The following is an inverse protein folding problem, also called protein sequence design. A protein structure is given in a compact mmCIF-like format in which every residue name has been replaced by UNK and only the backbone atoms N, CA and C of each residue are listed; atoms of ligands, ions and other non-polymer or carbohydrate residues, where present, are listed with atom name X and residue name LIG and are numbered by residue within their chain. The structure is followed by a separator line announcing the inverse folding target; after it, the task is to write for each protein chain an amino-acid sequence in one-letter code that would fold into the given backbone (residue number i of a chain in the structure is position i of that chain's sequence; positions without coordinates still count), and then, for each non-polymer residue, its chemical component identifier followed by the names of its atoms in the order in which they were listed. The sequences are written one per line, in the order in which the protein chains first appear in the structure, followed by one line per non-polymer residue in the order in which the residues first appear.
data_IF_951898295967
#
_entry.id   IF_951898295967
#
_cell.length_a   1.000
_cell.length_b   1.000
_cell.length_c   1.000
_cell.angle_alpha   90.00
_cell.angle_beta   90.00
_cell.angle_gamma   90.00
#
_symmetry.space_group_name_H-M   'P 1'
#
loop_
_entity.id
_entity.type
_entity.pdbx_description
1 polymer ?
#
# COMPACT_ATOMS: atom_id res chain seq x y z
N UNK A 1 -0.47 -11.99 -7.91
CA UNK A 1 1.31 -11.88 -8.12
C UNK A 1 1.88 -13.02 -8.08
N UNK A 2 2.84 -12.66 -9.28
CA UNK A 2 3.66 -14.01 -9.86
C UNK A 2 4.52 -14.46 -8.68
N UNK A 3 4.92 -15.34 -8.20
CA UNK A 3 5.74 -15.97 -7.26
C UNK A 3 7.27 -16.24 -8.02
N UNK A 4 7.86 -16.24 -6.92
CA UNK A 4 10.04 -16.23 -7.05
C UNK A 4 9.97 -17.17 -8.16
N UNK A 5 9.12 -18.39 -8.61
CA UNK A 5 9.64 -19.86 -9.37
C UNK A 5 8.66 -19.30 -10.39
N UNK A 6 7.15 -18.70 -10.51
CA UNK A 6 6.79 -18.92 -11.94
C UNK A 6 7.37 -17.15 -12.55
N UNK A 7 7.81 -16.25 -11.68
CA UNK A 7 9.34 -15.75 -12.11
C UNK A 7 10.55 -16.03 -12.86
N UNK A 8 10.92 -16.75 -12.20
CA UNK A 8 12.38 -17.32 -13.04
C UNK A 8 12.14 -18.58 -14.06
N UNK A 9 10.58 -19.04 -14.41
CA UNK A 9 10.03 -19.81 -15.34
C UNK A 9 10.47 -18.58 -16.08
N UNK A 10 9.55 -17.76 -16.32
CA UNK A 10 9.40 -16.67 -16.97
C UNK A 10 10.06 -15.56 -17.70
N UNK A 11 11.34 -15.81 -16.67
CA UNK A 11 12.20 -14.82 -17.48
C UNK A 11 13.48 -15.90 -18.33
N UNK A 12 13.29 -17.42 -17.80
CA UNK A 12 13.86 -18.53 -18.72
C UNK A 12 13.80 -18.48 -20.06
N UNK A 13 11.86 -18.41 -20.31
CA UNK A 13 11.02 -18.25 -21.48
C UNK A 13 11.41 -17.36 -22.05
N UNK A 14 11.29 -16.15 -21.74
CA UNK A 14 12.16 -14.87 -22.27
C UNK A 14 13.57 -14.90 -23.12
N UNK A 15 14.73 -15.92 -22.02
CA UNK A 15 15.99 -15.52 -22.65
C UNK A 15 15.87 -16.62 -23.53
N UNK A 16 15.04 -17.60 -23.61
CA UNK A 16 15.37 -18.66 -24.81
C UNK A 16 14.49 -18.22 -25.66
N UNK A 17 13.45 -16.92 -25.88
CA UNK A 17 12.86 -16.12 -27.06
C UNK A 17 13.52 -14.89 -27.46
N UNK A 18 15.35 -15.07 -27.32
CA UNK A 18 15.88 -14.01 -27.38
C UNK A 18 16.26 -12.92 -26.82
N UNK A 19 15.71 -12.57 -25.63
CA UNK A 19 15.84 -11.63 -25.12
C UNK A 19 17.27 -11.68 -24.11
N UNK A 20 17.78 -12.30 -24.52
CA UNK A 20 19.62 -12.24 -23.92
C UNK A 20 20.13 -10.81 -24.46
N UNK A 21 19.45 -10.59 -25.82
CA UNK A 21 20.31 -9.03 -25.94
C UNK A 21 20.01 -8.17 -25.45
N UNK A 22 18.89 -8.20 -24.84
CA UNK A 22 18.25 -6.89 -23.45
C UNK A 22 18.84 -7.15 -22.67
N UNK A 23 19.50 -7.72 -22.37
CA UNK A 23 20.70 -7.74 -20.83
C UNK A 23 19.55 -8.92 -19.65
N UNK A 24 18.53 -9.58 -20.42
CA UNK A 24 18.17 -10.44 -19.63
C UNK A 24 19.26 -11.84 -19.38
N UNK A 25 19.18 -12.42 -18.29
CA UNK A 25 20.09 -13.45 -17.72
C UNK A 25 19.31 -14.87 -17.47
N UNK A 26 19.79 -16.11 -17.95
CA UNK A 26 18.87 -16.87 -17.48
C UNK A 26 19.07 -17.08 -16.25
N UNK A 27 18.36 -17.39 -15.35
CA UNK A 27 18.48 -18.25 -14.34
C UNK A 27 18.92 -19.39 -14.12
N UNK A 28 19.79 -20.10 -13.28
CA UNK A 28 20.39 -21.36 -13.63
C UNK A 28 19.12 -22.16 -12.53
N UNK A 29 19.57 -23.55 -13.09
CA UNK A 29 18.86 -24.53 -12.46
C UNK A 29 19.04 -24.85 -11.08
N UNK A 30 20.11 -24.45 -10.48
CA UNK A 30 20.91 -24.19 -9.02
C UNK A 30 19.99 -23.49 -8.38
N UNK A 31 19.87 -21.84 -9.22
CA UNK A 31 18.91 -21.13 -8.23
C UNK A 31 17.22 -21.38 -8.41
N UNK A 32 17.17 -22.10 -9.08
CA UNK A 32 15.66 -22.50 -9.24
C UNK A 32 15.70 -23.86 -8.39
N UNK A 33 16.16 -24.62 -7.91
CA UNK A 33 16.27 -25.72 -6.83
C UNK A 33 16.29 -25.35 -5.43
N UNK A 34 16.97 -23.97 -5.53
CA UNK A 34 17.25 -23.27 -4.01
C UNK A 34 15.91 -22.32 -3.54
N UNK A 35 15.38 -21.64 -4.80
CA UNK A 35 13.38 -20.88 -4.75
C UNK A 35 12.60 -22.41 -4.28
N UNK A 36 12.78 -23.13 -5.49
CA UNK A 36 11.65 -24.70 -4.61
C UNK A 36 11.98 -24.62 -3.51
N UNK A 37 13.60 -25.29 -2.66
CA UNK A 37 13.79 -25.18 -1.33
C UNK A 37 13.40 -24.16 -0.31
N UNK A 38 13.23 -22.51 -0.39
CA UNK A 38 12.82 -21.94 0.36
C UNK A 38 11.59 -21.97 0.42
N UNK A 39 10.64 -22.41 -1.07
CA UNK A 39 9.05 -22.18 -0.46
C UNK A 39 9.06 -23.20 -0.11
N UNK A 40 9.27 -24.44 -0.08
CA UNK A 40 8.75 -25.55 1.12
C UNK A 40 9.37 -25.17 2.42
N UNK A 41 10.27 -24.48 2.87
CA UNK A 41 10.49 -24.51 4.31
C UNK A 41 11.15 -23.25 4.02
N UNK A 42 10.17 -22.23 4.03
CA UNK A 42 10.48 -20.86 3.96
C UNK A 42 11.95 -20.65 5.57
N UNK A 43 12.92 -19.81 5.73
CA UNK A 43 13.75 -19.82 6.72
C UNK A 43 14.62 -21.06 6.74
N UNK A 44 14.87 -21.97 6.49
CA UNK A 44 15.63 -22.83 6.82
C UNK A 44 16.63 -22.50 6.87
N UNK A 45 18.13 -23.12 7.87
CA UNK A 45 19.05 -22.95 7.39
C UNK A 45 19.36 -23.50 6.32
N UNK A 46 19.21 -24.21 5.04
CA UNK A 46 19.75 -24.84 3.93
C UNK A 46 19.20 -23.50 3.35
N UNK A 47 18.03 -23.24 3.29
CA UNK A 47 17.24 -22.09 2.04
C UNK A 47 17.28 -21.16 3.13
N UNK A 48 18.56 -20.01 3.39
CA UNK A 48 17.52 -19.03 3.85
C UNK A 48 17.35 -17.76 3.26
N UNK A 49 16.94 -17.81 1.81
CA UNK A 49 16.43 -17.16 0.79
C UNK A 49 17.32 -16.22 0.45
N UNK A 50 18.42 -16.03 0.83
CA UNK A 50 19.85 -15.15 0.36
C UNK A 50 20.92 -15.94 0.32
N UNK A 51 21.90 -16.24 -0.25
CA UNK A 51 23.53 -16.79 -0.02
C UNK A 51 24.11 -15.58 0.75
N UNK A 52 24.92 -16.41 1.64
CA UNK A 52 26.33 -15.48 1.86
C UNK A 52 27.26 -15.22 0.91
N UNK A 53 27.75 -14.28 1.09
CA UNK A 53 29.19 -13.78 -0.03
C UNK A 53 30.19 -14.66 0.48
N UNK A 54 31.26 -15.02 -0.59
CA UNK A 54 32.42 -15.36 -0.77
C UNK A 54 33.15 -15.36 0.54
N UNK A 55 33.29 -14.20 1.21
CA UNK A 55 33.92 -13.99 2.58
C UNK A 55 33.41 -14.78 3.79
N UNK A 56 32.11 -14.96 3.66
CA UNK A 56 31.12 -15.71 4.75
C UNK A 56 31.08 -14.48 6.02
N UNK A 57 31.18 -12.80 5.72
CA UNK A 57 30.50 -11.85 6.48
C UNK A 57 29.79 -11.27 5.90
N UNK A 58 29.46 -11.28 4.63
CA UNK A 58 28.26 -10.54 4.21
C UNK A 58 26.95 -10.76 3.65
N UNK A 59 26.29 -10.37 3.27
CA UNK A 59 25.06 -11.03 2.42
C UNK A 59 26.12 -10.58 0.87
N UNK A 60 25.43 -12.12 0.39
CA UNK A 60 25.86 -11.79 -1.59
C UNK A 60 24.95 -10.62 -2.49
N UNK A 61 25.41 -10.30 -3.14
CA UNK A 61 24.50 -8.81 -3.42
C UNK A 61 24.21 -9.39 -5.37
N UNK A 62 24.45 -10.23 -5.29
CA UNK A 62 24.27 -10.67 -6.64
C UNK A 62 22.91 -10.81 -7.09
N UNK A 63 21.98 -10.67 -8.23
CA UNK A 63 21.04 -11.22 -7.82
C UNK A 63 20.79 -12.58 -8.09
N UNK A 64 21.54 -13.21 -8.71
CA UNK A 64 21.17 -14.87 -8.93
C UNK A 64 21.65 -15.16 -7.18
N UNK A 65 21.85 -14.55 -5.94
CA UNK A 65 21.97 -14.99 -4.56
C UNK A 65 20.33 -14.88 -3.91
N UNK A 66 19.84 -14.14 -3.87
CA UNK A 66 18.77 -13.59 -4.09
C UNK A 66 17.88 -14.53 -4.19
N UNK A 67 17.12 -15.36 -3.16
CA UNK A 67 15.95 -16.19 -4.05
C UNK A 67 14.66 -16.72 -3.44
N UNK A 68 14.82 -15.48 -2.37
CA UNK A 68 13.55 -15.68 -1.37
C UNK A 68 12.02 -15.44 -1.96
N UNK A 69 11.02 -15.46 -1.68
CA UNK A 69 9.65 -15.56 -2.21
C UNK A 69 8.48 -14.64 -1.38
N UNK A 70 9.12 -13.29 -1.32
CA UNK A 70 8.36 -12.00 -0.44
C UNK A 70 7.53 -11.57 -1.06
N UNK A 71 6.39 -12.06 -1.06
CA UNK A 71 5.30 -11.40 -1.29
C UNK A 71 4.92 -9.43 -0.60
N UNK A 72 6.16 -8.82 -1.33
CA UNK A 72 6.57 -7.53 -1.02
C UNK A 72 4.55 -6.20 -0.79
N UNK A 73 3.70 -6.98 -1.57
CA UNK A 73 2.58 -6.15 -1.17
C UNK A 73 1.98 -6.45 -0.29
N UNK A 74 2.18 -8.19 0.01
CA UNK A 74 1.34 -8.08 1.11
C UNK A 74 1.90 -7.97 2.69
N UNK A 75 3.22 -7.85 2.52
CA UNK A 75 4.21 -7.52 3.69
C UNK A 75 4.05 -5.85 3.68
N UNK A 76 3.82 -4.76 2.39
CA UNK A 76 3.98 -3.20 2.61
C UNK A 76 2.14 -3.14 2.59
N UNK A 77 1.64 -3.65 2.07
CA UNK A 77 0.01 -2.95 2.01
C UNK A 77 -1.12 -3.63 2.82
N UNK A 78 -2.23 -3.29 3.28
CA UNK A 78 -3.20 -3.60 3.94
C UNK A 78 -4.00 -4.64 3.16
N UNK A 79 -4.82 -5.27 3.46
CA UNK A 79 -5.55 -6.00 2.17
C UNK A 79 -7.06 -5.26 2.57
N UNK A 80 -7.37 -4.74 3.39
CA UNK A 80 -8.66 -3.79 3.65
C UNK A 80 -7.91 -2.71 4.01
N UNK A 81 -8.66 -1.21 3.71
CA UNK A 81 -8.53 0.07 4.46
C UNK A 81 -10.09 0.13 4.53
N UNK A 82 -10.31 1.17 5.90
CA UNK A 82 -11.67 1.46 6.33
C UNK A 82 -11.65 2.95 5.96
N UNK A 83 -12.64 3.13 5.65
CA UNK A 83 -13.54 4.65 5.35
C UNK A 83 -14.56 4.18 5.92
N UNK A 84 -14.75 5.73 7.01
CA UNK A 84 -16.46 5.94 7.34
C UNK A 84 -16.48 7.92 7.33
N UNK A 85 -17.60 8.07 7.67
CA UNK A 85 -17.90 9.35 7.18
C UNK A 85 -19.26 9.82 8.16
N UNK A 86 -19.37 10.46 8.82
CA UNK A 86 -20.42 10.94 9.76
C UNK A 86 -20.30 12.90 9.49
N UNK A 87 -21.78 13.01 9.02
CA UNK A 87 -22.09 14.20 8.82
C UNK A 87 -23.85 14.29 9.56
N UNK A 88 -23.63 15.38 10.16
CA UNK A 88 -24.52 15.75 11.33
C UNK A 88 -25.06 18.18 10.78
N UNK A 89 -26.00 17.61 10.58
CA UNK A 89 -26.97 19.32 10.24
C UNK A 89 -27.84 19.82 11.33
N UNK A 90 -28.01 20.93 11.70
CA UNK A 90 -29.07 21.51 12.05
C UNK A 90 -29.28 22.80 11.48
N UNK A 91 -30.40 22.85 10.94
CA UNK A 91 -31.35 24.33 10.36
C UNK A 91 -32.25 24.92 11.76
N UNK A 92 -32.56 26.17 11.57
CA UNK A 92 -33.50 26.64 12.12
C UNK A 92 -34.14 28.18 11.89
N UNK A 93 -34.87 28.34 12.60
CA UNK A 93 -34.86 30.26 12.59
C UNK A 93 -36.26 30.35 12.50
N UNK A 94 -36.52 31.60 12.91
CA UNK A 94 -37.89 32.61 12.69
C UNK A 94 -38.13 33.65 11.65
N UNK A 95 -38.68 34.61 11.09
CA UNK A 95 -39.25 35.48 10.83
C UNK A 95 -38.19 36.17 10.48
N UNK A 96 -37.22 36.18 11.28
CA UNK A 96 -36.01 37.20 11.67
C UNK A 96 -34.55 36.56 11.37
N UNK A 97 -34.64 35.39 11.95
CA UNK A 97 -32.98 34.84 12.29
C UNK A 97 -33.07 33.35 11.19
N UNK A 98 -32.40 33.17 10.70
CA UNK A 98 -31.98 31.66 10.36
C UNK A 98 -30.56 31.19 10.35
N UNK A 99 -30.49 29.72 10.94
CA UNK A 99 -29.23 29.56 10.70
C UNK A 99 -29.53 28.41 10.58
N UNK A 100 -27.92 27.91 10.22
CA UNK A 100 -27.32 26.40 9.32
C UNK A 100 -26.23 25.92 10.19
N UNK A 101 -26.11 25.06 10.76
CA UNK A 101 -24.81 24.69 11.89
C UNK A 101 -25.30 22.95 10.57
N UNK A 102 -23.66 22.84 9.97
CA UNK A 102 -23.31 21.43 9.55
C UNK A 102 -22.11 21.38 10.09
N UNK A 103 -22.01 19.63 10.46
CA UNK A 103 -20.51 19.68 11.35
C UNK A 103 -20.21 17.96 9.97
N UNK A 104 -19.16 18.03 9.69
CA UNK A 104 -18.53 16.50 8.98
C UNK A 104 -17.27 16.20 9.38
N UNK A 105 -17.52 14.75 9.75
CA UNK A 105 -16.18 14.32 10.29
C UNK A 105 -16.03 12.71 9.20
N UNK A 106 -14.57 12.48 8.73
CA UNK A 106 -14.29 12.04 7.78
C UNK A 106 -12.95 11.30 8.40
N UNK A 107 -12.44 9.78 8.58
CA UNK A 107 -11.51 8.95 8.95
C UNK A 107 -11.60 7.94 7.47
N UNK A 108 -10.24 8.11 7.02
CA UNK A 108 -9.56 7.31 6.40
C UNK A 108 -8.56 6.64 6.69
N UNK A 109 -8.49 5.38 7.08
CA UNK A 109 -7.31 4.27 7.05
C UNK A 109 -6.50 4.48 5.87
N UNK A 110 -5.09 4.36 6.35
CA UNK A 110 -4.24 4.48 5.28
C UNK A 110 -3.80 3.06 4.66
N UNK A 111 -3.53 2.90 3.34
CA UNK A 111 -3.27 1.89 2.71
C UNK A 111 -1.78 0.72 3.11
N UNK A 112 -0.62 1.36 3.78
CA UNK A 112 0.56 0.93 4.54
C UNK A 112 0.06 0.52 5.58
N UNK A 113 0.69 -0.96 6.12
CA UNK A 113 0.78 -1.56 7.43
C UNK A 113 1.38 -1.40 8.15
N UNK A 114 2.68 -1.07 7.28
CA UNK A 114 3.90 -0.66 8.81
C UNK A 114 4.13 1.30 8.90
N UNK A 115 3.28 1.56 8.25
CA UNK A 115 3.28 3.43 8.44
C UNK A 115 2.02 3.96 9.14
N UNK A 116 1.88 5.02 9.92
CA UNK A 116 0.63 5.52 10.27
C UNK A 116 0.12 6.64 8.54
N UNK A 117 -0.75 6.39 7.73
CA UNK A 117 -0.86 6.71 7.06
C UNK A 117 -2.72 7.41 7.15
N UNK A 118 -2.81 7.29 8.02
CA UNK A 118 -4.25 7.84 8.19
C UNK A 118 -4.54 9.20 8.46
N UNK A 119 -5.69 8.92 7.49
CA UNK A 119 -6.67 10.77 7.46
C UNK A 119 -7.40 10.88 8.39
N UNK A 120 -7.78 11.93 9.32
CA UNK A 120 -8.89 12.41 9.87
C UNK A 120 -8.89 13.93 9.43
N UNK A 121 -10.29 14.41 9.01
CA UNK A 121 -10.87 15.37 8.32
C UNK A 121 -12.18 15.43 9.08
N UNK A 122 -12.38 17.25 9.72
CA UNK A 122 -13.44 18.05 10.31
C UNK A 122 -13.44 19.16 9.29
N UNK A 123 -14.79 19.32 9.10
CA UNK A 123 -15.40 20.21 8.31
C UNK A 123 -16.59 20.91 9.58
N UNK A 124 -16.77 22.03 9.88
CA UNK A 124 -17.57 22.69 9.74
C UNK A 124 -17.98 23.94 9.09
N UNK A 125 -19.38 23.69 8.97
CA UNK A 125 -19.97 24.88 8.39
C UNK A 125 -21.34 25.50 8.80
N UNK A 126 -20.98 27.15 8.97
CA UNK A 126 -22.12 27.95 9.58
C UNK A 126 -22.77 29.04 8.98
N UNK A 127 -23.60 28.60 8.75
CA UNK A 127 -24.41 30.24 8.22
C UNK A 127 -25.90 30.58 9.33
N UNK A 128 -25.79 32.01 9.29
CA UNK A 128 -26.41 32.79 10.17
C UNK A 128 -26.88 33.72 9.34
N UNK A 129 -28.09 34.22 9.14
CA UNK A 129 -28.91 35.07 9.04
C UNK A 129 -30.17 36.05 9.44
N UNK A 130 -29.41 37.33 9.60
CA UNK A 130 -30.32 37.97 10.37
C UNK A 130 -30.80 39.27 9.59
N UNK A 131 -32.31 39.64 10.07
CA UNK A 131 -32.82 40.29 9.40
C UNK A 131 -33.65 41.50 10.90
N UNK A 132 -32.75 42.56 11.68
CA UNK A 132 -32.96 43.30 12.94
C UNK A 132 -34.07 44.18 12.65
N UNK A 133 -34.03 44.89 11.39
CA UNK A 133 -35.33 45.50 10.51
C UNK A 133 -35.75 45.14 8.86
N UNK A 134 -36.71 46.03 8.46
CA UNK A 134 -36.88 45.61 6.92
C UNK A 134 -36.08 45.73 5.86
N UNK A 135 -34.89 46.74 6.45
CA UNK A 135 -33.84 47.28 5.50
C UNK A 135 -32.57 47.21 5.69
N UNK A 136 -32.41 46.09 7.13
CA UNK A 136 -31.25 45.51 7.37
C UNK A 136 -31.06 44.07 7.49
N UNK A 137 -30.26 43.25 6.85
CA UNK A 137 -29.69 41.81 6.78
C UNK A 137 -28.82 42.04 6.94
N UNK A 138 -27.90 40.74 7.45
CA UNK A 138 -26.86 40.21 7.70
C UNK A 138 -26.96 38.66 7.47
N UNK A 139 -25.92 38.57 6.51
CA UNK A 139 -25.82 36.88 5.80
C UNK A 139 -24.10 36.46 5.96
#
# INVERSE_FOLDING_TARGET
MMNSLEFAYYNNALYDAGASASGINRISDSVIEKIKGFMQNPYSEEFPGIDVSSNGEDWASAYYAQYGNTDWFKYYYKDKSIRHSHNLSVQGGSQKINYYIGMGYVYQEGFLDHVKDDLSKYNLNTKLQAKPTDWLRFT
#
